data_IF_215913586146
#
_entry.id   IF_215913586146
#
_cell.length_a   1.000
_cell.length_b   1.000
_cell.length_c   1.000
_cell.angle_alpha   90.00
_cell.angle_beta   90.00
_cell.angle_gamma   90.00
#
_symmetry.space_group_name_H-M   'P 1'
#
loop_
_entity.id
_entity.type
_entity.pdbx_description
1 polymer ?
#
# COMPACT_ATOMS: atom_id res chain seq x y z
N UNK A 1 -5.57 -6.75 -3.18
CA UNK A 1 -4.38 -5.04 -3.18
C UNK A 1 -4.43 -4.32 -2.41
N UNK A 2 -3.22 -4.51 -0.99
CA UNK A 2 -4.03 -3.68 -0.32
C UNK A 2 -3.44 -1.84 -0.35
N UNK A 3 -2.84 -1.97 -1.51
CA UNK A 3 -2.22 -0.69 -1.50
C UNK A 3 -3.28 0.89 -2.25
N UNK A 4 -4.06 -0.39 -3.36
CA UNK A 4 -4.91 0.22 -4.17
C UNK A 4 -6.30 0.93 -3.23
N UNK A 5 -6.74 0.21 -2.58
CA UNK A 5 -7.65 0.33 -1.45
C UNK A 5 -6.76 1.36 -0.32
N UNK A 6 -5.98 1.58 0.23
CA UNK A 6 -5.47 2.60 0.69
C UNK A 6 -5.31 4.13 -0.10
N UNK A 7 -4.90 3.88 -1.47
CA UNK A 7 -5.05 5.05 -2.30
C UNK A 7 -6.61 5.99 -2.38
N UNK A 8 -7.43 4.65 -2.74
CA UNK A 8 -8.92 5.27 -3.08
C UNK A 8 -9.48 5.73 -1.31
N UNK A 9 -9.40 5.07 -0.46
CA UNK A 9 -9.51 5.65 0.81
C UNK A 9 -8.94 6.96 1.06
N UNK A 10 -8.06 7.36 0.91
CA UNK A 10 -7.53 8.72 1.04
C UNK A 10 -8.03 9.51 -0.13
N UNK A 11 -8.45 9.16 -1.31
CA UNK A 11 -8.33 10.02 -2.85
C UNK A 11 -10.74 10.15 -2.29
N UNK A 12 -11.04 9.33 -1.16
CA UNK A 12 -12.41 9.11 -1.24
C UNK A 12 -13.18 8.33 -2.58
N UNK A 13 -12.67 7.92 -3.39
CA UNK A 13 -13.07 7.01 -4.61
C UNK A 13 -13.24 5.33 -4.12
N UNK A 14 -13.55 4.70 -5.30
CA UNK A 14 -12.99 3.42 -5.06
C UNK A 14 -12.08 2.76 -5.90
N UNK A 15 -11.45 1.64 -5.61
CA UNK A 15 -10.35 1.36 -5.92
C UNK A 15 -10.15 1.25 -7.73
N UNK A 16 -11.20 1.37 -8.37
CA UNK A 16 -11.32 1.54 -9.75
C UNK A 16 -11.81 2.43 -10.40
N UNK A 17 -12.24 3.69 -9.66
CA UNK A 17 -12.25 4.76 -10.01
C UNK A 17 -11.16 5.88 -9.68
N UNK A 18 -10.14 5.12 -9.27
CA UNK A 18 -8.52 5.98 -9.84
C UNK A 18 -8.77 5.92 -10.77
N UNK A 19 -8.45 7.36 -11.13
CA UNK A 19 -7.92 8.16 -12.48
C UNK A 19 -6.74 7.40 -13.13
N UNK A 20 -5.69 6.91 -12.92
CA UNK A 20 -4.62 5.71 -12.74
C UNK A 20 -4.77 4.26 -11.94
N UNK A 21 -4.17 3.78 -12.91
CA UNK A 21 -4.10 2.13 -12.78
C UNK A 21 -2.48 2.36 -12.10
N UNK A 22 -3.09 1.38 -10.90
CA UNK A 22 -1.30 1.36 -9.99
C UNK A 22 -0.59 0.56 -10.79
N UNK A 23 -1.04 -0.51 -11.29
CA UNK A 23 -0.32 -1.33 -12.58
C UNK A 23 0.61 -0.20 -13.12
N UNK A 24 0.15 0.43 -14.06
CA UNK A 24 1.13 1.56 -14.76
C UNK A 24 1.93 2.52 -13.83
N UNK A 25 2.09 2.84 -12.53
CA UNK A 25 3.00 3.00 -11.80
C UNK A 25 4.17 2.45 -11.11
N UNK A 26 3.39 0.79 -10.70
CA UNK A 26 4.26 -0.12 -9.96
C UNK A 26 3.86 -1.70 -10.55
N UNK A 27 4.59 -2.45 -10.54
CA UNK A 27 3.80 -3.72 -11.07
C UNK A 27 3.65 -4.41 -9.50
N UNK A 28 2.74 -5.02 -9.70
CA UNK A 28 1.39 -4.63 -8.19
C UNK A 28 1.57 -5.96 -8.25
N UNK A 29 1.79 -7.08 -9.52
CA UNK A 29 1.87 -8.52 -9.11
C UNK A 29 3.35 -8.77 -7.94
N UNK A 30 4.57 -8.10 -8.96
CA UNK A 30 6.41 -7.99 -8.04
C UNK A 30 5.84 -7.37 -6.24
N UNK A 31 5.13 -6.49 -6.24
CA UNK A 31 4.79 -5.95 -4.98
C UNK A 31 3.91 -7.07 -4.09
N UNK A 32 3.37 -7.12 -4.22
CA UNK A 32 2.46 -8.89 -3.71
C UNK A 32 3.66 -10.08 -3.58
N UNK A 33 4.25 -10.10 -4.24
CA UNK A 33 5.77 -10.80 -4.20
C UNK A 33 5.92 -10.68 -3.10
N UNK A 34 6.59 -9.06 -3.13
CA UNK A 34 7.51 -8.56 -1.86
C UNK A 34 6.65 -9.17 -0.84
N UNK A 35 5.38 -7.96 -0.55
CA UNK A 35 4.76 -8.12 0.53
C UNK A 35 4.98 -9.90 1.26
N UNK A 36 4.38 -10.62 0.51
CA UNK A 36 4.00 -12.29 0.55
C UNK A 36 5.79 -12.84 0.90
N UNK A 37 7.06 -12.26 0.89
CA UNK A 37 8.22 -12.26 1.06
C UNK A 37 8.32 -12.23 2.32
N UNK A 38 8.96 -13.32 3.02
CA UNK A 38 9.37 -13.74 4.84
C UNK A 38 10.32 -12.86 5.36
N UNK A 39 10.96 -11.46 4.44
CA UNK A 39 11.81 -10.47 4.41
C UNK A 39 11.42 -9.61 4.90
N UNK A 40 11.53 -8.59 6.35
CA UNK A 40 11.34 -7.69 6.44
C UNK A 40 12.05 -6.21 6.05
N UNK A 41 12.86 -6.49 5.40
CA UNK A 41 14.18 -5.85 5.39
C UNK A 41 14.20 -5.37 4.33
N UNK A 42 13.03 -4.52 3.52
CA UNK A 42 12.70 -3.66 2.39
C UNK A 42 12.27 -2.77 2.88
N UNK A 43 12.03 -1.75 2.02
CA UNK A 43 11.40 -0.46 2.09
C UNK A 43 11.23 0.10 0.61
N UNK A 44 9.81 -0.24 -0.02
CA UNK A 44 9.39 0.34 -1.43
C UNK A 44 8.74 1.71 -1.42
N UNK A 45 9.38 2.90 -1.87
CA UNK A 45 8.25 4.01 -2.08
C UNK A 45 8.38 4.24 -3.41
N UNK A 46 7.25 4.64 -3.64
CA UNK A 46 7.17 4.87 -5.04
C UNK A 46 6.13 6.38 -5.53
N UNK A 47 5.80 6.95 -6.17
CA UNK A 47 5.07 8.04 -6.68
C UNK A 47 3.62 7.45 -7.20
N UNK A 48 2.64 8.10 -7.05
CA UNK A 48 1.71 8.38 -7.94
C UNK A 48 1.09 9.29 -8.34
N UNK A 49 0.35 9.42 -8.89
CA UNK A 49 -0.43 10.87 -8.98
C UNK A 49 -0.65 11.75 -7.47
N UNK A 50 -0.50 12.97 -7.48
CA UNK A 50 -0.93 13.12 -5.99
C UNK A 50 -0.50 12.96 -4.74
N UNK A 51 0.07 11.67 -4.78
CA UNK A 51 0.49 10.91 -3.51
C UNK A 51 2.02 10.41 -3.74
N UNK A 52 2.62 10.33 -2.59
CA UNK A 52 3.76 9.72 -2.31
C UNK A 52 3.63 8.07 -1.89
N UNK A 53 3.54 7.08 -2.13
CA UNK A 53 3.45 5.81 -1.17
C UNK A 53 4.31 5.11 -0.45
N UNK A 54 4.83 4.67 0.19
CA UNK A 54 5.84 3.76 1.43
C UNK A 54 5.24 2.46 1.46
N UNK A 55 5.96 1.53 0.90
CA UNK A 55 5.59 0.33 1.25
C UNK A 55 6.44 -0.44 2.19
N UNK A 56 6.39 -1.13 3.32
CA UNK A 56 7.11 -2.06 4.30
C UNK A 56 7.32 -3.03 3.88
N UNK A 57 8.45 -3.86 4.44
CA UNK A 57 8.83 -5.48 3.79
C UNK A 57 7.68 -6.36 5.06
N UNK A 58 7.42 -5.55 5.97
CA UNK A 58 6.36 -5.73 7.07
C UNK A 58 4.80 -5.95 7.12
N UNK A 59 4.90 -5.37 5.56
CA UNK A 59 3.26 -5.40 5.35
C UNK A 59 3.03 -3.81 5.31
N UNK A 60 3.16 -2.76 6.04
CA UNK A 60 2.55 -1.82 6.94
C UNK A 60 3.00 -0.60 5.20
N UNK A 61 2.01 0.29 5.26
CA UNK A 61 1.78 1.03 4.28
C UNK A 61 1.57 2.45 4.67
N UNK A 62 2.22 3.29 3.97
CA UNK A 62 2.36 4.68 4.55
C UNK A 62 2.10 5.67 3.07
N UNK A 63 0.97 6.61 3.24
CA UNK A 63 0.97 7.26 1.89
C UNK A 63 1.35 8.75 2.28
N UNK A 64 1.99 9.47 1.72
CA UNK A 64 2.61 11.13 1.77
C UNK A 64 3.06 11.32 3.70
N UNK A 65 3.75 10.34 4.13
CA UNK A 65 4.19 9.54 5.67
C UNK A 65 3.14 9.57 6.84
N UNK A 66 1.80 9.78 5.75
CA UNK A 66 0.89 8.92 6.78
C UNK A 66 0.28 7.31 7.11
N UNK A 67 0.86 6.78 8.02
CA UNK A 67 0.52 5.42 7.84
C UNK A 67 -1.05 4.54 8.05
N UNK A 68 -1.16 3.92 6.81
CA UNK A 68 -2.48 4.05 6.63
C UNK A 68 -2.76 2.25 6.66
N UNK A 69 -1.60 1.38 6.44
CA UNK A 69 -2.37 0.00 6.99
C UNK A 69 -1.11 -0.09 7.98
N UNK A 70 -1.10 -0.60 9.09
CA UNK A 70 0.21 -1.47 9.65
C UNK A 70 1.10 -2.66 9.27
N UNK A 71 0.20 -3.49 8.10
CA UNK A 71 0.24 -4.42 8.09
C UNK A 71 -0.39 -5.42 8.96
N UNK A 72 -0.61 -6.84 8.31
CA UNK A 72 -1.43 -7.80 9.19
C UNK A 72 -0.64 -8.43 10.00
N UNK A 73 -0.10 -7.66 11.29
CA UNK A 73 0.15 -8.17 12.91
C UNK A 73 -0.97 -7.25 13.74
N UNK A 74 -2.37 -7.00 13.44
CA UNK A 74 -3.46 -6.19 14.54
C UNK A 74 -4.46 -6.94 14.26
N UNK A 75 -5.19 -8.37 14.21
CA UNK A 75 -6.41 -8.18 14.65
C UNK A 75 -6.55 -9.10 16.00
N UNK A 76 -5.87 -7.69 17.15
CA UNK A 76 -6.28 -9.10 17.98
C UNK A 76 -6.42 -7.76 19.08
N UNK A 77 -7.69 -7.77 19.68
CA UNK A 77 -8.28 -6.51 20.69
C UNK A 77 -8.60 -5.21 19.75
N UNK A 78 -10.30 -5.29 19.55
CA UNK A 78 -10.88 -4.23 20.19
C UNK A 78 -12.63 -5.16 20.94
N UNK A 79 -12.30 -4.89 22.33
CA UNK A 79 -13.52 -5.31 23.15
C UNK A 79 -14.86 -4.76 22.60
#
# INVERSE_FOLDING_TARGET
>A
MRVARALAEIEGVEPHQLEYSLYNCINTEALELLMTSKQPEWELTFRVPDHTVTVHGTGAIEIDGELVDEGSENSIFKE
#
